data_IF_801562021153
#
_entry.id   IF_801562021153
#
_cell.length_a   1.000
_cell.length_b   1.000
_cell.length_c   1.000
_cell.angle_alpha   90.00
_cell.angle_beta   90.00
_cell.angle_gamma   90.00
#
_symmetry.space_group_name_H-M   'P 1'
#
loop_
_entity.id
_entity.type
_entity.pdbx_description
1 polymer ?
#
# COMPACT_ATOMS: atom_id res chain seq x y z
N UNK A 1 12.39 52.89 9.30
CA UNK A 1 12.79 51.87 9.34
C UNK A 1 12.04 50.78 10.00
N UNK A 2 12.21 50.98 11.58
CA UNK A 2 11.93 49.83 12.02
C UNK A 2 10.71 49.75 12.60
N UNK A 3 9.80 50.46 12.30
CA UNK A 3 8.80 50.08 12.43
C UNK A 3 7.82 49.54 10.88
N UNK A 4 8.35 49.67 9.99
CA UNK A 4 7.70 48.99 8.90
C UNK A 4 8.53 47.54 8.55
N UNK A 5 9.39 47.36 9.20
CA UNK A 5 9.89 46.01 9.67
C UNK A 5 8.89 44.96 10.94
N UNK A 6 8.67 45.64 11.98
CA UNK A 6 8.08 45.34 12.82
C UNK A 6 6.55 44.71 12.50
N UNK A 7 6.11 45.53 11.81
CA UNK A 7 4.44 45.43 11.08
C UNK A 7 4.70 44.52 9.96
N UNK A 8 5.31 44.25 9.41
CA UNK A 8 5.77 43.26 8.27
C UNK A 8 6.06 41.50 8.91
N UNK A 9 6.36 41.67 9.87
CA UNK A 9 7.02 40.47 11.24
C UNK A 9 5.80 39.70 11.57
N UNK A 10 4.82 40.92 12.49
CA UNK A 10 3.60 40.68 13.01
C UNK A 10 2.68 40.26 12.17
N UNK A 11 2.56 40.68 10.43
CA UNK A 11 1.55 40.11 9.82
C UNK A 11 2.10 38.95 8.91
N UNK A 12 3.41 38.61 8.82
CA UNK A 12 3.92 37.04 8.75
C UNK A 12 3.39 36.03 9.78
N UNK A 13 4.01 36.20 10.87
CA UNK A 13 3.21 35.29 12.16
C UNK A 13 1.85 34.92 12.36
N UNK A 14 0.91 36.38 11.95
CA UNK A 14 -0.48 36.29 11.64
C UNK A 14 -0.89 34.95 11.08
N UNK A 15 -0.61 35.07 9.41
CA UNK A 15 -0.49 34.44 8.35
C UNK A 15 -0.28 32.86 8.87
N UNK A 16 0.94 32.81 9.21
CA UNK A 16 1.14 31.42 9.61
C UNK A 16 0.30 30.66 10.69
N UNK A 17 0.24 31.78 11.51
CA UNK A 17 -0.90 31.20 12.89
C UNK A 17 -2.42 30.59 12.16
N UNK A 18 -2.68 31.83 11.09
CA UNK A 18 -4.43 31.08 10.85
C UNK A 18 -4.24 29.71 9.29
N UNK A 19 -3.06 30.01 8.99
CA UNK A 19 -2.60 28.78 8.36
C UNK A 19 -2.67 27.89 8.71
N UNK A 20 -2.21 27.64 10.16
CA UNK A 20 -1.80 26.50 10.74
C UNK A 20 -3.13 25.80 11.35
N UNK A 21 -4.22 26.92 12.06
CA UNK A 21 -5.36 26.40 12.01
C UNK A 21 -6.37 25.93 11.33
N UNK A 22 -6.18 26.37 10.29
CA UNK A 22 -7.30 25.80 8.83
C UNK A 22 -6.64 24.54 8.43
N UNK A 23 -5.47 24.33 8.50
CA UNK A 23 -4.48 23.07 8.01
C UNK A 23 -5.11 21.77 9.59
N UNK A 24 -5.44 22.31 10.66
CA UNK A 24 -6.16 21.75 11.64
C UNK A 24 -7.58 21.85 11.46
N UNK A 25 -8.47 21.86 10.67
CA UNK A 25 -9.65 21.47 9.95
C UNK A 25 -10.52 23.07 11.41
N UNK A 26 -10.02 23.74 11.99
CA UNK A 26 -10.11 24.76 12.86
C UNK A 26 -11.41 25.87 11.53
N UNK A 27 -12.48 25.95 12.15
CA UNK A 27 -13.71 26.95 11.59
C UNK A 27 -13.17 28.35 12.19
N UNK A 28 -12.69 29.78 11.68
CA UNK A 28 -12.10 30.48 11.80
C UNK A 28 -13.40 32.00 11.68
N UNK A 29 -13.78 32.39 12.69
CA UNK A 29 -14.42 33.44 12.64
C UNK A 29 -13.50 34.81 12.69
N UNK A 30 -13.81 35.52 11.46
CA UNK A 30 -13.13 37.35 11.78
C UNK A 30 -13.43 37.92 12.69
N UNK A 31 -13.99 38.00 13.30
CA UNK A 31 -14.48 39.08 14.23
C UNK A 31 -13.23 38.54 15.20
N UNK A 32 -13.02 37.09 15.91
CA UNK A 32 -12.28 36.83 16.79
C UNK A 32 -11.01 36.85 16.47
N UNK A 33 -10.65 36.23 15.24
CA UNK A 33 -9.29 36.85 14.59
C UNK A 33 -8.96 38.08 14.70
N UNK A 34 -9.45 39.09 14.44
CA UNK A 34 -9.45 40.35 14.64
C UNK A 34 -8.92 41.33 15.68
N UNK A 35 -9.94 40.56 17.10
CA UNK A 35 -9.12 40.85 18.19
C UNK A 35 -8.29 40.35 18.72
N UNK A 36 -7.93 38.72 18.69
CA UNK A 36 -7.06 38.03 18.87
C UNK A 36 -5.95 38.51 18.28
N UNK A 37 -5.46 39.15 17.23
CA UNK A 37 -4.57 39.91 16.59
C UNK A 37 -4.09 41.33 16.64
N UNK A 38 -5.13 42.14 17.43
CA UNK A 38 -5.50 43.55 17.89
C UNK A 38 -5.37 43.89 16.23
N UNK A 39 -6.00 43.93 15.41
CA UNK A 39 -6.07 44.65 14.16
C UNK A 39 -7.66 44.39 13.58
N UNK A 40 -7.71 45.10 12.63
CA UNK A 40 -8.95 45.80 11.81
C UNK A 40 -9.88 44.13 11.06
N UNK A 41 -11.07 44.00 11.12
CA UNK A 41 -11.29 43.13 10.65
C UNK A 41 -10.93 42.86 8.67
N UNK A 42 -10.91 44.11 8.19
CA UNK A 42 -10.77 44.46 6.89
C UNK A 42 -8.88 43.80 6.61
N UNK A 43 -8.13 44.20 7.34
CA UNK A 43 -7.11 43.21 7.54
C UNK A 43 -7.08 42.12 7.73
N UNK A 44 -7.87 41.15 8.29
CA UNK A 44 -8.07 39.81 8.32
C UNK A 44 -8.65 39.60 7.23
N UNK A 45 -9.32 39.84 6.42
CA UNK A 45 -10.27 39.43 4.80
C UNK A 45 -9.02 39.87 4.00
N UNK A 46 -7.93 40.68 4.15
CA UNK A 46 -6.90 40.95 3.47
C UNK A 46 -6.30 39.25 3.11
N UNK A 47 -6.05 39.33 4.93
CA UNK A 47 -5.05 38.24 4.98
C UNK A 47 -5.51 37.03 4.16
N UNK A 48 -7.32 36.42 4.63
CA UNK A 48 -8.04 35.43 4.00
C UNK A 48 -8.04 35.51 2.50
N UNK A 49 -7.74 36.91 1.57
CA UNK A 49 -7.91 36.53 0.37
C UNK A 49 -6.63 36.15 -0.16
N UNK A 50 -5.40 36.59 0.61
CA UNK A 50 -4.01 36.61 0.40
C UNK A 50 -3.78 34.84 -0.01
N UNK A 51 -4.69 34.18 1.73
CA UNK A 51 -3.98 32.70 1.87
C UNK A 51 -5.01 32.18 0.51
N UNK A 52 -6.13 32.78 0.12
CA UNK A 52 -7.03 31.92 -1.04
C UNK A 52 -5.94 32.05 -2.14
N UNK A 53 -5.22 32.97 -2.63
CA UNK A 53 -4.79 32.65 -3.62
C UNK A 53 -3.73 31.54 -3.56
N UNK A 54 -3.33 31.69 -2.47
CA UNK A 54 -1.92 30.56 -2.13
C UNK A 54 -2.26 29.40 -2.27
N UNK A 55 -3.54 29.04 -1.30
CA UNK A 55 -4.46 28.09 -1.24
C UNK A 55 -4.36 27.12 -2.65
N UNK A 56 -5.03 28.42 -3.48
CA UNK A 56 -5.55 27.45 -5.00
C UNK A 56 -4.48 27.48 -5.82
N UNK A 57 -3.36 27.90 -6.05
CA UNK A 57 -2.31 27.94 -6.75
C UNK A 57 -1.32 26.45 -6.18
N UNK A 58 -1.05 26.27 -5.44
CA UNK A 58 -0.56 25.36 -4.68
C UNK A 58 -0.90 23.96 -4.68
N UNK A 59 -2.28 23.75 -3.66
CA UNK A 59 -3.25 22.45 -4.02
C UNK A 59 -4.26 22.53 -3.99
N UNK A 60 -4.48 23.23 -5.45
CA UNK A 60 -6.29 23.39 -5.31
C UNK A 60 -6.95 23.56 -4.74
N UNK A 61 -6.54 24.04 -3.02
CA UNK A 61 -7.54 23.96 -1.86
C UNK A 61 -8.08 25.26 -1.72
N UNK A 62 -9.34 25.10 -1.31
CA UNK A 62 -10.04 26.50 -1.30
C UNK A 62 -10.26 27.44 -0.21
N UNK A 63 -10.37 28.30 0.77
CA UNK A 63 -10.99 28.89 2.07
C UNK A 63 -12.16 29.39 1.45
N UNK A 64 -13.30 28.32 2.18
CA UNK A 64 -14.83 28.78 2.03
C UNK A 64 -15.47 29.33 3.38
N UNK A 65 -16.42 29.96 2.90
CA UNK A 65 -17.12 30.97 4.16
C UNK A 65 -18.37 29.90 4.98
N UNK A 66 -18.68 29.64 5.87
CA UNK A 66 -19.80 28.89 6.33
C UNK A 66 -20.62 29.86 6.57
N UNK A 67 -21.71 30.58 6.44
CA UNK A 67 -22.55 31.18 6.72
C UNK A 67 -23.27 30.58 8.13
N UNK A 68 -23.48 29.30 8.36
CA UNK A 68 -24.03 28.31 9.62
C UNK A 68 -22.89 28.86 10.54
N UNK A 69 -21.87 28.26 10.67
CA UNK A 69 -20.75 28.41 11.60
C UNK A 69 -19.86 29.88 12.10
N UNK A 70 -20.50 30.94 11.23
CA UNK A 70 -19.90 32.19 10.49
C UNK A 70 -18.31 32.01 10.91
N UNK A 71 -17.68 30.88 10.02
CA UNK A 71 -16.33 31.79 9.93
C UNK A 71 -15.94 30.74 8.57
N UNK A 72 -14.39 31.19 8.28
CA UNK A 72 -13.59 30.30 7.45
C UNK A 72 -13.10 28.92 7.84
N UNK A 73 -13.22 28.37 6.84
CA UNK A 73 -12.72 27.10 6.92
C UNK A 73 -11.80 26.71 5.68
N UNK A 74 -11.03 25.99 5.69
CA UNK A 74 -10.36 25.06 4.23
C UNK A 74 -10.72 24.02 3.70
N UNK A 75 -11.70 24.32 2.28
CA UNK A 75 -11.95 23.14 1.91
C UNK A 75 -10.83 22.44 1.01
N UNK A 76 -10.40 20.99 1.37
CA UNK A 76 -9.35 20.58 1.12
C UNK A 76 -9.99 19.39 -0.13
N UNK A 77 -8.88 19.76 -1.23
CA UNK A 77 -10.06 19.16 -2.64
C UNK A 77 -9.89 17.15 -2.16
N UNK A 78 -10.97 17.00 -2.21
CA UNK A 78 -11.59 15.57 -1.82
C UNK A 78 -10.44 14.39 -2.71
N UNK A 79 -10.26 14.96 -3.67
CA UNK A 79 -9.18 14.23 -4.31
C UNK A 79 -7.77 13.87 -3.90
N UNK A 80 -7.31 14.81 -3.48
CA UNK A 80 -5.56 14.91 -2.80
C UNK A 80 -5.80 14.61 -1.04
N UNK A 81 -6.70 13.83 -0.29
CA UNK A 81 -7.36 14.05 1.05
C UNK A 81 -7.66 12.57 1.16
N UNK A 82 -6.92 11.99 2.19
CA UNK A 82 -7.56 10.62 2.44
C UNK A 82 -8.73 10.67 3.45
N UNK A 83 -9.82 10.14 3.23
CA UNK A 83 -11.95 9.98 3.80
C UNK A 83 -11.14 9.14 5.26
N UNK A 84 -12.16 9.28 5.65
CA UNK A 84 -11.84 8.88 7.31
C UNK A 84 -12.19 7.26 7.02
N UNK A 85 -13.03 6.92 6.22
CA UNK A 85 -13.13 5.43 5.50
C UNK A 85 -11.82 4.73 4.78
N UNK A 86 -11.45 5.80 4.27
CA UNK A 86 -10.03 4.99 3.42
C UNK A 86 -8.77 5.17 4.94
N UNK A 87 -8.75 6.21 5.67
CA UNK A 87 -7.84 6.17 6.38
C UNK A 87 -7.97 4.39 7.21
N UNK A 88 -9.47 4.51 7.82
CA UNK A 88 -9.45 3.01 8.60
C UNK A 88 -9.42 1.63 8.03
N UNK A 89 -9.61 1.86 6.75
CA UNK A 89 -9.48 0.52 5.77
C UNK A 89 -8.24 0.31 5.47
N UNK A 90 -7.38 1.35 5.16
CA UNK A 90 -6.08 1.03 5.09
C UNK A 90 -5.65 0.78 6.03
N UNK A 91 -5.25 1.43 7.61
CA UNK A 91 -5.09 1.13 9.03
C UNK A 91 -5.26 -0.46 9.33
N UNK A 92 -6.38 -1.00 8.57
CA UNK A 92 -6.91 -2.20 9.32
C UNK A 92 -6.06 -3.37 7.98
N UNK A 93 -5.78 -2.98 7.10
CA UNK A 93 -5.22 -3.86 6.20
C UNK A 93 -3.73 -3.96 6.91
N UNK A 94 -2.77 -2.66 7.28
CA UNK A 94 -1.62 -2.73 7.22
C UNK A 94 -1.48 -3.51 8.84
N UNK A 95 -2.31 -3.53 9.77
CA UNK A 95 -2.07 -4.01 10.91
C UNK A 95 -2.45 -5.77 10.37
N UNK A 96 -3.47 -5.97 9.83
CA UNK A 96 -3.89 -7.39 9.67
C UNK A 96 -2.44 -7.70 8.74
N UNK A 97 -1.93 -7.20 7.92
CA UNK A 97 -0.90 -7.73 7.05
C UNK A 97 0.75 -8.46 7.64
N UNK A 98 0.73 -7.47 9.07
CA UNK A 98 2.10 -7.70 9.87
C UNK A 98 3.21 -7.62 9.57
N UNK A 99 3.54 -6.74 8.10
CA UNK A 99 4.30 -6.70 6.86
C UNK A 99 5.51 -6.21 7.92
N UNK A 100 5.08 -5.34 8.17
CA UNK A 100 6.21 -4.31 9.16
C UNK A 100 6.77 -4.55 10.54
N UNK A 101 7.81 -4.08 11.31
CA UNK A 101 8.02 -4.13 12.16
C UNK A 101 7.13 -3.42 13.43
N UNK A 102 7.34 -3.26 14.60
CA UNK A 102 6.28 -3.21 15.26
C UNK A 102 6.34 -1.34 15.45
N UNK A 103 7.55 -0.71 15.67
CA UNK A 103 8.01 0.49 14.81
C UNK A 103 7.26 1.17 14.14
N UNK A 104 7.73 0.63 12.66
CA UNK A 104 7.51 1.14 11.30
C UNK A 104 5.33 1.27 11.28
N UNK A 105 4.91 0.01 11.81
CA UNK A 105 4.18 0.08 12.11
C UNK A 105 3.54 0.99 12.83
N UNK A 106 3.30 1.18 14.35
CA UNK A 106 3.27 2.08 14.97
C UNK A 106 3.45 3.86 14.02
N UNK A 107 4.30 3.90 13.68
CA UNK A 107 4.93 5.22 12.79
C UNK A 107 3.92 5.65 11.95
N UNK A 108 3.49 4.51 10.30
CA UNK A 108 2.49 4.60 10.07
C UNK A 108 1.29 4.72 10.08
N UNK A 109 1.04 3.79 11.01
CA UNK A 109 -1.14 4.34 11.58
C UNK A 109 -0.89 5.93 12.09
N UNK A 110 0.05 5.75 13.02
CA UNK A 110 -0.10 7.31 13.57
C UNK A 110 0.20 8.62 12.71
N UNK A 111 0.99 8.18 11.40
CA UNK A 111 0.11 9.39 10.13
C UNK A 111 -0.16 9.05 9.78
N UNK A 112 -0.95 8.04 9.50
CA UNK A 112 -2.20 7.78 8.89
C UNK A 112 -3.71 8.82 9.55
N UNK A 113 -3.70 8.04 10.82
CA UNK A 113 -5.06 8.90 11.93
C UNK A 113 -4.41 10.14 11.57
N UNK A 114 -3.25 11.06 11.52
CA UNK A 114 -3.12 12.35 11.67
C UNK A 114 -3.66 12.93 10.74
N UNK A 115 -4.13 11.82 9.89
CA UNK A 115 -4.65 13.00 8.56
C UNK A 115 -6.37 13.20 8.80
N UNK A 116 -6.45 12.67 9.71
CA UNK A 116 -8.13 12.69 10.28
C UNK A 116 -8.40 13.54 11.48
N UNK A 117 -9.21 14.35 11.51
CA UNK A 117 -9.73 15.33 12.12
C UNK A 117 -10.56 15.48 13.51
N UNK A 118 -10.14 15.99 14.43
CA UNK A 118 -11.47 16.11 15.81
C UNK A 118 -11.90 14.61 15.84
N UNK A 119 -13.02 15.02 16.11
CA UNK A 119 -13.82 13.72 16.46
C UNK A 119 -13.55 11.99 16.14
N UNK A 120 -13.61 12.52 14.89
CA UNK A 120 -13.41 11.10 13.98
C UNK A 120 -12.15 10.80 13.72
N UNK A 121 -10.88 11.29 14.18
CA UNK A 121 -9.46 10.84 14.62
C UNK A 121 -9.66 10.26 15.97
N UNK A 122 -10.58 10.48 16.91
CA UNK A 122 -10.93 9.83 18.31
C UNK A 122 -11.86 8.27 17.70
N UNK A 123 -12.55 8.53 17.26
CA UNK A 123 -12.78 7.08 16.45
C UNK A 123 -11.94 6.55 15.65
N UNK A 124 -11.90 6.63 14.60
CA UNK A 124 -10.48 5.61 14.39
C UNK A 124 -9.60 5.03 15.56
N UNK A 125 -8.71 5.75 16.32
CA UNK A 125 -8.28 5.54 17.64
C UNK A 125 -8.79 4.44 17.95
N UNK A 126 -9.96 4.60 18.52
CA UNK A 126 -10.88 4.12 19.53
C UNK A 126 -10.85 2.21 18.76
N UNK A 127 -11.26 2.33 17.60
CA UNK A 127 -11.59 1.14 16.59
C UNK A 127 -10.34 0.02 16.46
N UNK A 128 -9.09 1.42 16.30
CA UNK A 128 -8.05 0.24 15.92
C UNK A 128 -7.37 0.18 16.86
N UNK A 129 -6.96 0.38 17.88
CA UNK A 129 -6.05 0.96 19.33
C UNK A 129 -5.88 -0.45 20.15
N UNK A 130 -6.99 -1.31 19.97
CA UNK A 130 -6.85 -2.80 20.35
C UNK A 130 -5.86 -3.41 20.00
N UNK A 131 -6.04 -3.79 18.37
CA UNK A 131 -5.11 -4.42 17.43
C UNK A 131 -3.74 -4.21 17.27
N UNK A 132 -3.87 -2.76 17.84
CA UNK A 132 -2.55 -1.75 17.38
C UNK A 132 -1.49 -2.11 18.37
N UNK A 133 -2.26 -2.03 20.23
CA UNK A 133 -1.08 -2.25 21.31
C UNK A 133 -0.81 -4.13 21.21
N UNK A 134 -1.31 -4.84 20.46
CA UNK A 134 -1.12 -6.49 20.78
C UNK A 134 -0.86 -6.66 19.30
N UNK A 135 -0.21 -5.73 18.54
CA UNK A 135 0.53 -5.59 17.20
C UNK A 135 1.64 -7.23 17.34
N UNK A 136 1.36 -8.59 16.83
CA UNK A 136 2.57 -8.68 16.76
C UNK A 136 3.23 -9.14 15.47
N UNK A 137 4.26 -8.44 15.57
CA UNK A 137 5.71 -8.39 14.01
C UNK A 137 5.95 -9.83 13.91
N UNK A 138 5.96 -9.74 12.50
CA UNK A 138 7.25 -10.95 11.82
C UNK A 138 8.45 -11.16 12.86
N UNK A 139 8.70 -12.50 12.46
CA UNK A 139 10.01 -12.65 12.96
C UNK A 139 11.24 -12.30 12.52
N UNK A 140 11.70 -11.78 11.45
CA UNK A 140 12.42 -10.96 11.10
C UNK A 140 12.83 -9.55 11.36
N UNK A 141 12.18 -8.65 12.44
CA UNK A 141 12.75 -7.77 12.89
C UNK A 141 12.97 -6.49 12.31
N UNK A 142 13.14 -6.85 10.55
CA UNK A 142 13.65 -5.70 10.21
C UNK A 142 13.35 -4.70 9.79
N UNK A 143 13.73 -3.21 9.09
CA UNK A 143 13.40 -1.96 9.09
C UNK A 143 12.91 -2.27 7.08
N UNK A 144 12.05 -2.81 6.62
CA UNK A 144 11.19 -2.53 5.38
C UNK A 144 11.29 -1.37 4.55
N UNK A 145 10.97 -0.17 5.25
CA UNK A 145 10.50 1.02 4.56
C UNK A 145 11.82 1.03 3.69
N UNK A 146 12.81 1.17 4.07
CA UNK A 146 14.36 2.09 3.61
C UNK A 146 14.50 1.35 2.59
N UNK A 147 14.41 -0.09 2.30
CA UNK A 147 15.17 -1.21 1.91
C UNK A 147 14.15 -1.15 0.23
N UNK A 148 13.20 -1.18 0.67
CA UNK A 148 11.72 -0.89 -0.64
C UNK A 148 12.25 -0.27 -0.88
N UNK A 149 12.41 0.97 -0.60
CA UNK A 149 12.63 2.55 -1.55
C UNK A 149 13.89 2.43 -2.17
N UNK A 150 14.93 1.86 -1.59
CA UNK A 150 16.51 1.78 -2.14
C UNK A 150 16.17 0.91 -3.70
N UNK A 151 15.49 -0.15 -2.98
CA UNK A 151 14.90 -1.43 -4.44
C UNK A 151 14.38 -0.91 -4.91
N UNK A 152 13.44 0.14 -5.00
CA UNK A 152 12.37 0.83 -6.37
C UNK A 152 13.49 1.68 -7.16
N UNK A 153 14.17 2.30 -6.11
CA UNK A 153 15.18 3.33 -7.27
C UNK A 153 15.98 2.74 -8.36
N UNK A 154 16.46 1.14 -7.42
CA UNK A 154 17.06 0.60 -8.46
C UNK A 154 16.47 0.26 -9.33
N UNK A 155 15.32 -0.48 -9.47
CA UNK A 155 14.10 -0.55 -10.83
C UNK A 155 13.71 -0.19 -11.57
N UNK A 156 13.43 1.62 -10.96
CA UNK A 156 13.65 2.70 -11.61
C UNK A 156 14.73 3.06 -12.59
N UNK A 157 15.76 2.85 -12.16
CA UNK A 157 17.16 3.37 -12.59
C UNK A 157 17.77 2.30 -13.74
N UNK A 158 17.09 1.16 -13.68
CA UNK A 158 17.75 -0.37 -13.94
C UNK A 158 18.90 -0.87 -13.62
N UNK A 159 19.40 -0.19 -12.65
CA UNK A 159 20.90 -0.51 -12.11
C UNK A 159 20.59 -2.02 -11.36
N UNK A 160 21.66 -2.82 -12.36
CA UNK A 160 22.34 -3.96 -11.91
C UNK A 160 22.69 -4.11 -10.36
N UNK A 161 22.35 -4.94 -9.74
CA UNK A 161 22.65 -4.81 -7.91
C UNK A 161 23.35 -6.12 -7.67
N UNK A 162 23.98 -6.19 -6.82
CA UNK A 162 24.56 -7.11 -5.96
C UNK A 162 24.42 -7.20 -4.88
N UNK A 163 23.21 -7.98 -4.24
CA UNK A 163 23.05 -8.50 -2.79
C UNK A 163 23.64 -10.09 -2.19
N UNK A 164 23.05 -9.33 -0.97
CA UNK A 164 24.08 -10.29 0.15
C UNK A 164 22.53 -11.05 0.46
N UNK A 165 21.74 -12.31 0.50
CA UNK A 165 20.84 -13.07 0.43
C UNK A 165 21.06 -14.25 1.44
N UNK A 166 20.57 -13.91 2.69
CA UNK A 166 20.06 -15.19 3.10
C UNK A 166 19.22 -16.29 3.02
N UNK A 167 19.54 -17.68 2.60
CA UNK A 167 18.94 -18.75 2.12
C UNK A 167 17.94 -19.05 3.65
N UNK A 168 16.51 -20.12 2.90
CA UNK A 168 15.99 -20.75 4.10
C UNK A 168 16.91 -21.54 5.00
N UNK A 169 17.81 -22.15 4.53
CA UNK A 169 18.63 -22.85 5.11
C UNK A 169 20.31 -21.69 6.41
N UNK A 170 19.95 -20.73 6.40
CA UNK A 170 20.96 -19.23 6.65
C UNK A 170 21.61 -19.62 6.32
N UNK A 171 22.16 -19.83 5.16
CA UNK A 171 23.27 -19.65 4.20
C UNK A 171 23.56 -17.98 3.63
N UNK A 172 24.58 -17.35 4.04
CA UNK A 172 24.67 -16.10 2.85
C UNK A 172 25.13 -16.34 1.94
N UNK A 173 24.47 -16.17 0.64
CA UNK A 173 24.66 -16.33 -0.76
C UNK A 173 24.68 -14.90 -1.51
N UNK A 174 25.54 -14.55 -1.98
CA UNK A 174 25.27 -13.40 -2.87
C UNK A 174 25.08 -13.80 -4.69
N UNK A 175 24.01 -12.29 -4.85
CA UNK A 175 23.32 -12.84 -6.17
C UNK A 175 23.65 -11.28 -7.16
N UNK A 176 23.93 -11.51 -8.40
CA UNK A 176 24.20 -10.49 -9.27
C UNK A 176 22.88 -10.39 -9.64
N UNK A 177 21.66 -9.34 -9.75
CA UNK A 177 20.32 -9.49 -10.13
C UNK A 177 19.99 -8.16 -11.14
N UNK A 178 19.30 -8.97 -11.62
CA UNK A 178 18.38 -7.25 -12.24
C UNK A 178 16.98 -6.81 -11.56
N UNK A 179 16.98 -6.40 -11.02
CA UNK A 179 15.40 -6.00 -10.27
C UNK A 179 14.81 -5.35 -10.71
N UNK A 180 13.35 -6.18 -11.00
CA UNK A 180 12.07 -6.10 -12.57
C UNK A 180 11.22 -5.55 -11.33
N UNK A 181 10.29 -5.84 -10.20
CA UNK A 181 9.42 -5.45 -9.32
C UNK A 181 9.73 -5.47 -8.24
N UNK A 182 8.09 -5.04 -6.80
CA UNK A 182 8.55 -5.22 -5.66
C UNK A 182 6.55 -5.75 -5.63
N UNK A 183 6.63 -6.46 -5.25
CA UNK A 183 5.40 -7.50 -4.22
C UNK A 183 4.97 -8.03 -3.57
N UNK A 184 3.90 -7.42 -2.41
CA UNK A 184 3.64 -8.16 -1.47
C UNK A 184 2.70 -9.13 -1.34
N UNK A 185 3.07 -10.19 -0.69
CA UNK A 185 1.59 -11.34 -0.33
C UNK A 185 2.01 -11.95 0.52
N UNK A 186 0.43 -11.83 1.33
CA UNK A 186 0.41 -12.68 2.38
C UNK A 186 1.07 -12.05 3.80
N UNK A 187 2.54 -11.89 3.89
CA UNK A 187 2.79 -11.89 4.98
C UNK A 187 4.31 -10.35 5.05
N UNK A 188 4.90 -11.51 3.53
CA UNK A 188 5.97 -10.63 3.21
C UNK A 188 6.51 -9.99 2.15
N UNK A 189 7.30 -9.08 1.77
CA UNK A 189 7.41 -7.85 0.64
C UNK A 189 8.16 -8.98 -0.16
N UNK A 190 8.44 -9.00 -1.34
CA UNK A 190 9.00 -9.58 -2.80
C UNK A 190 9.82 -8.68 -3.42
N UNK A 191 10.95 -9.12 -4.06
CA UNK A 191 11.74 -8.71 -5.10
C UNK A 191 11.26 -9.47 -5.85
N UNK A 192 10.89 -9.17 -7.22
CA UNK A 192 11.13 -10.25 -8.16
C UNK A 192 12.59 -9.63 -8.93
N UNK A 193 13.01 -10.54 -9.76
CA UNK A 193 14.21 -10.31 -10.49
C UNK A 193 15.04 -11.09 -11.06
N UNK A 194 15.25 -11.26 -12.29
CA UNK A 194 16.48 -12.22 -12.80
C UNK A 194 17.69 -12.72 -12.23
N UNK A 195 18.04 -13.55 -12.05
CA UNK A 195 19.52 -13.44 -11.03
C UNK A 195 20.31 -14.28 -12.62
N UNK A 196 21.35 -12.99 -12.64
CA UNK A 196 22.93 -13.53 -13.66
C UNK A 196 22.82 -14.63 -13.78
N UNK A 197 22.93 -15.51 -14.89
CA UNK A 197 22.92 -17.16 -15.76
C UNK A 197 22.22 -17.57 -15.67
N UNK A 198 20.74 -17.50 -14.73
CA UNK A 198 19.49 -18.00 -14.44
C UNK A 198 18.18 -17.24 -14.79
N UNK A 199 18.01 -16.91 -15.98
CA UNK A 199 17.06 -15.97 -16.87
C UNK A 199 16.00 -16.24 -17.32
N UNK A 200 16.07 -17.88 -17.18
CA UNK A 200 14.33 -18.85 -17.48
C UNK A 200 13.01 -18.36 -17.11
N UNK A 201 13.37 -18.04 -16.19
CA UNK A 201 12.13 -17.44 -14.93
C UNK A 201 13.02 -16.19 -14.08
N UNK A 202 12.05 -15.23 -13.86
CA UNK A 202 12.05 -14.30 -12.60
C UNK A 202 12.12 -15.15 -11.15
N UNK A 203 12.87 -15.13 -10.65
CA UNK A 203 13.43 -15.33 -8.92
C UNK A 203 12.25 -14.65 -8.21
N UNK A 204 12.07 -15.22 -7.13
CA UNK A 204 11.10 -14.55 -6.09
C UNK A 204 11.85 -14.34 -5.11
N UNK A 205 12.28 -13.20 -4.59
CA UNK A 205 13.35 -12.82 -3.35
C UNK A 205 12.84 -12.13 -2.08
N UNK A 206 12.60 -12.67 -0.97
CA UNK A 206 11.92 -11.71 0.59
C UNK A 206 12.73 -11.10 0.25
N UNK A 207 12.20 -9.90 0.59
CA UNK A 207 13.18 -8.64 1.12
C UNK A 207 13.63 -8.27 2.40
N UNK A 208 12.89 -9.33 3.30
CA UNK A 208 13.39 -9.22 4.73
C UNK A 208 14.58 -9.73 4.93
N UNK A 209 15.16 -10.94 3.69
CA UNK A 209 16.50 -11.22 3.96
C UNK A 209 17.76 -10.93 3.04
N UNK A 210 17.27 -9.57 2.25
CA UNK A 210 18.07 -8.95 1.80
C UNK A 210 19.07 -8.78 2.83
N UNK A 211 20.33 -8.86 3.18
CA UNK A 211 21.39 -8.24 4.31
C UNK A 211 21.49 -6.60 3.82
N UNK A 212 22.37 -6.68 2.14
CA UNK A 212 23.22 -5.62 1.99
C UNK A 212 22.54 -5.72 0.18
N UNK A 213 22.67 -4.73 0.24
CA UNK A 213 22.70 -4.24 -1.33
C UNK A 213 23.84 -3.06 -2.10
N UNK A 214 24.35 -3.54 -3.02
CA UNK A 214 25.26 -2.70 -3.60
C UNK A 214 25.04 -2.55 -5.28
N UNK A 215 25.23 -1.38 -5.63
CA UNK A 215 24.93 -0.83 -7.12
C UNK A 215 26.22 -1.02 -7.57
N UNK A 216 26.40 -2.10 -8.67
CA UNK A 216 27.85 -2.15 -9.48
C UNK A 216 28.37 -1.21 -10.42
N UNK A 217 27.16 -0.34 -10.45
CA UNK A 217 27.52 1.12 -11.80
C UNK A 217 27.10 0.51 -13.00
N UNK A 218 26.61 -0.58 -13.08
CA UNK A 218 25.86 -0.86 -14.32
C UNK A 218 24.58 -0.91 -14.53
N UNK A 219 24.15 -0.42 -15.65
CA UNK A 219 22.59 -0.75 -16.27
C UNK A 219 22.27 -1.98 -17.19
N UNK A 220 21.67 -2.50 -16.58
CA UNK A 220 20.74 -3.58 -17.76
C UNK A 220 19.82 -3.04 -18.71
N UNK A 221 19.94 -3.57 -20.06
CA UNK A 221 19.04 -2.68 -20.95
C UNK A 221 17.31 -3.47 -20.86
N UNK A 222 17.16 -2.47 -20.45
CA UNK A 222 15.05 -2.52 -20.65
C UNK A 222 15.01 -2.49 -22.23
N UNK A 223 14.29 -3.95 -22.64
CA UNK A 223 13.89 -3.77 -23.55
C UNK A 223 12.50 -3.04 -23.84
N UNK A 224 11.97 -3.00 -25.33
CA UNK A 224 10.76 -1.38 -25.07
C UNK A 224 9.60 -1.84 -24.40
N UNK A 225 8.46 -0.74 -24.37
CA UNK A 225 7.40 -0.95 -23.33
C UNK A 225 7.03 -2.23 -23.22
N UNK A 226 6.98 -3.08 -24.60
CA UNK A 226 6.33 -4.04 -24.44
C UNK A 226 7.27 -4.93 -23.48
N UNK A 227 7.79 -5.25 -23.62
CA UNK A 227 8.89 -6.23 -23.30
C UNK A 227 9.57 -5.91 -21.56
N UNK A 228 8.42 -4.61 -21.23
CA UNK A 228 8.57 -4.70 -19.38
C UNK A 228 8.39 -5.90 -18.48
N UNK A 229 8.61 -5.74 -17.87
CA UNK A 229 8.10 -6.75 -16.90
C UNK A 229 6.49 -6.41 -16.08
N UNK A 230 5.63 -7.17 -16.60
CA UNK A 230 4.00 -6.81 -16.26
C UNK A 230 4.16 -7.52 -15.06
N UNK A 231 4.35 -6.93 -13.90
CA UNK A 231 3.88 -7.20 -12.06
C UNK A 231 2.49 -7.84 -12.02
N UNK A 232 1.14 -6.90 -12.82
CA UNK A 232 -0.24 -7.15 -12.78
C UNK A 232 -0.34 -8.42 -13.80
N UNK A 233 0.05 -8.50 -14.37
CA UNK A 233 0.00 -10.17 -15.21
C UNK A 233 0.89 -11.61 -14.85
N UNK A 234 2.07 -10.93 -14.07
CA UNK A 234 2.48 -12.08 -13.63
C UNK A 234 2.12 -12.45 -12.11
N UNK A 235 1.12 -11.41 -11.41
CA UNK A 235 0.78 -11.67 -9.93
C UNK A 235 -0.93 -12.56 -10.14
N UNK A 236 -0.94 -12.72 -11.59
CA UNK A 236 -2.53 -13.37 -11.96
C UNK A 236 -2.16 -14.92 -11.93
N UNK A 237 -0.72 -15.37 -12.51
CA UNK A 237 -0.13 -16.73 -12.36
C UNK A 237 0.37 -17.26 -11.44
N UNK A 238 0.92 -16.38 -10.22
CA UNK A 238 1.95 -16.59 -9.18
C UNK A 238 0.92 -16.62 -7.65
N UNK A 239 0.96 -18.04 -7.21
CA UNK A 239 0.67 -18.17 -6.14
C UNK A 239 1.41 -18.78 -4.83
N UNK A 240 1.52 -18.50 -4.19
CA UNK A 240 2.30 -18.58 -2.16
C UNK A 240 3.67 -18.00 -2.44
N UNK A 241 3.83 -17.14 -3.54
CA UNK A 241 5.00 -16.40 -4.54
C UNK A 241 5.98 -17.70 -4.84
N UNK A 242 6.09 -18.39 -5.34
CA UNK A 242 6.75 -19.68 -5.85
C UNK A 242 6.10 -19.55 -7.43
N UNK A 243 7.51 -19.41 -8.36
CA UNK A 243 7.44 -19.07 -9.60
C UNK A 243 8.04 -20.50 -10.49
N UNK A 244 8.20 -20.86 -11.34
CA UNK A 244 8.30 -21.62 -12.45
C UNK A 244 7.90 -21.69 -13.86
N UNK A 245 8.01 -23.26 -14.59
CA UNK A 245 7.41 -23.12 -15.73
C UNK A 245 5.59 -22.69 -16.16
N UNK A 246 5.22 -22.65 -17.06
CA UNK A 246 3.56 -22.03 -16.87
C UNK A 246 2.96 -23.71 -17.16
N UNK A 247 2.11 -23.95 -15.78
CA UNK A 247 1.38 -25.05 -15.59
C UNK A 247 0.27 -24.69 -15.71
N UNK A 248 -0.92 -25.90 -16.16
CA UNK A 248 -1.92 -25.93 -16.15
C UNK A 248 -2.65 -27.27 -15.02
N UNK A 249 -3.54 -26.73 -14.41
CA UNK A 249 -4.16 -27.64 -13.09
C UNK A 249 -5.85 -27.80 -13.73
N UNK A 250 -5.93 -28.82 -13.98
CA UNK A 250 -7.32 -29.12 -13.94
C UNK A 250 -8.25 -29.78 -12.12
N UNK A 251 -9.36 -29.28 -11.49
CA UNK A 251 -9.64 -29.88 -10.40
C UNK A 251 -10.99 -29.87 -9.97
N UNK A 252 -11.46 -30.93 -9.59
CA UNK A 252 -13.13 -30.62 -8.91
C UNK A 252 -12.87 -29.66 -7.41
N UNK A 253 -13.78 -28.82 -7.48
CA UNK A 253 -14.51 -28.41 -6.50
C UNK A 253 -15.94 -28.56 -6.01
N UNK A 254 -16.17 -28.74 -4.33
CA UNK A 254 -17.42 -28.40 -4.02
C UNK A 254 -17.55 -27.72 -2.70
N UNK A 255 -17.24 -26.64 -3.38
CA UNK A 255 -17.41 -25.61 -1.80
C UNK A 255 -17.89 -24.09 -2.67
N UNK A 256 -18.21 -23.01 -2.58
CA UNK A 256 -18.08 -21.46 -2.75
C UNK A 256 -17.28 -21.58 -4.13
N UNK A 257 -17.91 -21.19 -5.35
CA UNK A 257 -17.08 -21.09 -6.60
C UNK A 257 -16.14 -19.80 -6.21
N UNK A 258 -16.64 -19.10 -5.93
CA UNK A 258 -16.03 -17.53 -5.64
C UNK A 258 -14.49 -17.57 -4.76
N UNK A 259 -14.42 -18.21 -4.15
CA UNK A 259 -12.93 -18.32 -3.34
C UNK A 259 -12.50 -19.47 -4.36
N UNK A 260 -12.90 -20.02 -5.23
CA UNK A 260 -11.60 -20.25 -6.54
C UNK A 260 -11.62 -19.31 -7.05
N UNK A 261 -12.26 -18.41 -7.94
CA UNK A 261 -12.44 -16.80 -8.50
C UNK A 261 -11.81 -16.11 -8.18
N UNK A 262 -11.80 -16.09 -7.01
CA UNK A 262 -11.19 -14.64 -6.04
C UNK A 262 -9.60 -15.46 -5.99
N UNK A 263 -9.40 -16.33 -5.74
CA UNK A 263 -8.17 -16.75 -5.50
C UNK A 263 -7.46 -16.81 -6.89
N UNK A 264 -7.84 -17.61 -7.75
CA UNK A 264 -7.14 -17.56 -9.03
C UNK A 264 -7.51 -16.74 -10.38
N UNK A 265 -6.89 -15.88 -10.42
CA UNK A 265 -7.59 -14.91 -11.93
C UNK A 265 -7.40 -15.84 -13.36
N UNK A 266 -7.14 -16.51 -13.19
CA UNK A 266 -7.03 -17.72 -14.49
C UNK A 266 -7.56 -18.62 -14.30
N UNK A 267 -8.95 -18.77 -13.04
CA UNK A 267 -9.85 -20.28 -13.42
C UNK A 267 -11.00 -19.76 -14.43
N UNK A 268 -11.08 -21.52 -15.06
CA UNK A 268 -11.97 -21.48 -15.81
C UNK A 268 -13.04 -22.54 -15.83
N UNK A 269 -13.96 -21.69 -15.74
CA UNK A 269 -15.46 -23.14 -14.84
C UNK A 269 -15.88 -24.33 -16.30
N UNK A 270 -15.14 -25.41 -16.65
CA UNK A 270 -15.42 -26.16 -17.33
C UNK A 270 -16.60 -26.45 -17.44
N UNK A 271 -17.21 -27.43 -15.95
CA UNK A 271 -18.00 -28.05 -16.15
C UNK A 271 -18.92 -27.95 -14.50
N UNK A 272 -20.33 -27.84 -14.85
CA UNK A 272 -20.98 -27.59 -13.39
C UNK A 272 -21.95 -29.13 -13.19
N UNK A 273 -21.75 -29.92 -12.17
CA UNK A 273 -22.73 -30.92 -11.74
C UNK A 273 -23.27 -31.14 -10.32
N UNK A 274 -24.91 -30.78 -10.07
CA UNK A 274 -25.69 -31.37 -9.07
C UNK A 274 -25.44 -32.67 -8.72
N UNK A 275 -24.62 -33.21 -7.59
CA UNK A 275 -24.50 -34.37 -6.90
C UNK A 275 -25.60 -34.35 -5.95
N UNK A 276 -26.07 -35.75 -5.49
CA UNK A 276 -26.55 -35.63 -4.19
C UNK A 276 -26.14 -36.58 -3.20
N UNK A 277 -25.87 -35.90 -2.35
CA UNK A 277 -24.58 -36.71 -1.02
C UNK A 277 -25.80 -36.47 0.48
N UNK A 278 -25.75 -37.48 0.80
CA UNK A 278 -26.35 -37.09 2.27
C UNK A 278 -27.75 -36.64 2.39
N UNK A 279 -28.82 -36.81 1.38
CA UNK A 279 -29.68 -35.93 1.02
C UNK A 279 -29.85 -34.57 0.53
N UNK A 280 -28.60 -34.13 0.52
CA UNK A 280 -28.21 -32.80 0.11
C UNK A 280 -27.70 -32.54 -1.51
N UNK A 281 -28.59 -31.49 -1.87
CA UNK A 281 -27.77 -31.45 -3.69
C UNK A 281 -26.54 -30.57 -3.39
N UNK A 282 -25.58 -30.93 -3.34
CA UNK A 282 -23.85 -30.19 -3.84
C UNK A 282 -23.77 -29.74 -5.25
N UNK A 283 -23.59 -28.79 -4.97
CA UNK A 283 -23.02 -28.37 -6.92
C UNK A 283 -21.39 -28.92 -6.68
N UNK A 284 -20.90 -29.32 -7.44
CA UNK A 284 -19.61 -29.79 -7.97
C UNK A 284 -19.23 -28.65 -9.41
N UNK A 285 -18.01 -28.16 -9.00
CA UNK A 285 -17.30 -27.51 -10.32
C UNK A 285 -15.58 -28.15 -10.68
N UNK A 286 -15.85 -28.68 -12.22
CA UNK A 286 -14.59 -28.87 -12.81
C UNK A 286 -14.20 -27.39 -12.88
N UNK A 287 -12.67 -27.08 -12.68
CA UNK A 287 -11.94 -25.64 -13.00
C UNK A 287 -10.66 -26.66 -13.31
N UNK A 288 -10.59 -25.43 -14.78
CA UNK A 288 -9.02 -24.95 -14.69
C UNK A 288 -8.00 -23.94 -14.74
N UNK A 289 -7.07 -23.96 -14.20
CA UNK A 289 -6.39 -22.75 -13.92
C UNK A 289 -5.18 -23.04 -14.54
N UNK A 290 -4.27 -21.56 -14.89
CA UNK A 290 -3.28 -21.03 -15.50
C UNK A 290 -2.32 -21.00 -13.98
N UNK A 291 -0.95 -20.95 -13.89
CA UNK A 291 0.21 -21.14 -13.06
C UNK A 291 1.44 -20.98 -13.38
N UNK A 292 2.26 -20.18 -12.69
CA UNK A 292 3.33 -20.06 -13.10
C UNK A 292 4.01 -21.46 -12.05
N UNK A 293 4.45 -22.30 -11.66
CA UNK A 293 4.69 -23.16 -11.26
C UNK A 293 3.46 -24.12 -10.35
N UNK A 294 3.39 -25.42 -10.38
CA UNK A 294 2.42 -26.03 -9.77
C UNK A 294 2.11 -25.61 -8.29
N UNK A 295 3.56 -26.04 -7.44
CA UNK A 295 3.77 -25.93 -6.13
C UNK A 295 2.56 -25.01 -5.13
N UNK A 296 2.65 -23.52 -5.64
CA UNK A 296 1.71 -22.83 -4.91
C UNK A 296 0.41 -23.33 -4.90
N UNK A 297 -0.30 -23.55 -6.06
CA UNK A 297 -1.39 -23.63 -6.66
C UNK A 297 -1.27 -25.03 -5.71
N UNK A 298 -1.05 -26.10 -5.54
CA UNK A 298 -1.12 -27.03 -4.96
C UNK A 298 -1.33 -26.40 -3.27
N UNK A 299 -0.37 -26.10 -3.07
CA UNK A 299 -0.39 -25.48 -1.11
C UNK A 299 -2.39 -25.40 -1.19
N UNK A 300 -2.62 -24.31 -1.75
CA UNK A 300 -3.57 -23.89 -1.62
C UNK A 300 -4.76 -24.96 -1.88
N UNK A 301 -4.99 -26.01 -2.78
CA UNK A 301 -5.19 -27.32 -3.01
C UNK A 301 -5.53 -28.25 -2.07
N UNK A 302 -4.45 -28.27 -1.12
CA UNK A 302 -4.65 -29.43 -0.46
C UNK A 302 -4.72 -28.29 0.71
N UNK A 303 -4.83 -27.54 0.71
CA UNK A 303 -5.75 -26.37 2.30
C UNK A 303 -7.17 -26.37 2.07
N UNK A 304 -7.84 -26.68 1.36
CA UNK A 304 -9.36 -26.86 0.95
C UNK A 304 -10.08 -28.12 1.75
N UNK A 305 -8.65 -29.05 1.87
CA UNK A 305 -9.35 -30.38 2.38
C UNK A 305 -10.44 -31.03 1.42
N UNK A 306 -11.85 -30.98 2.33
CA UNK A 306 -12.53 -32.75 1.87
C UNK A 306 -13.19 -31.19 0.11
N UNK A 307 -13.21 -30.27 0.33
CA UNK A 307 -13.86 -28.95 -0.85
C UNK A 307 -13.11 -29.41 -1.75
N UNK A 308 -12.00 -29.99 -1.98
CA UNK A 308 -11.16 -30.25 -3.75
C UNK A 308 -11.02 -31.93 -3.41
N UNK A 309 -11.99 -32.07 -4.21
CA UNK A 309 -12.36 -33.69 -4.28
C UNK A 309 -11.29 -34.74 -5.06
N UNK A 310 -10.76 -33.68 -6.69
CA UNK A 310 -9.61 -34.18 -7.18
C UNK A 310 -8.39 -32.95 -7.30
N UNK A 311 -7.69 -33.32 -7.86
CA UNK A 311 -6.65 -32.34 -8.94
C UNK A 311 -5.91 -32.82 -9.72
N UNK A 312 -5.41 -32.90 -10.85
CA UNK A 312 -4.31 -32.95 -12.26
C UNK A 312 -4.07 -32.09 -12.42
N UNK A 313 -2.22 -32.37 -12.70
CA UNK A 313 -1.76 -31.36 -13.36
C UNK A 313 -1.47 -31.89 -14.69
N UNK A 314 -1.99 -30.94 -15.66
CA UNK A 314 -1.81 -31.05 -17.51
C UNK A 314 -0.85 -30.89 -18.10
N UNK A 315 0.03 -31.62 -18.23
CA UNK A 315 1.02 -31.93 -19.19
C UNK A 315 1.46 -30.74 -20.69
#
# INVERSE_FOLDING_TARGET
MAEKNQNSEEKSIRILKIIKRLYQKEILNGTDLANEFNVDIKTIQRDIETLRAYFLEENGAEIKYSKSKKGYYLEENSETSFTNEELLAISKIILESRAFNKNETQTLINKLINHSSGNDRETIKGLINSEKSNYIPLQHGQNLLTVIWNLAQNIKNQELININYTTKDKQGKNYNIKPLSIMFSEYYFYLIAYIENKEEYPAILRIDRITEIENTGKKFKILNYSEKFKDGEFRKYIHFMHSGPLTRIEFKYRGYIEYVLDKFPTAEILDEKIVKENNRKITVYTVKIEVYGSFGAEMWLRSQGDYVIEYKILK
#
